data_IF_842028278081
#
_entry.id   IF_842028278081
#
_cell.length_a   1.000
_cell.length_b   1.000
_cell.length_c   1.000
_cell.angle_alpha   90.00
_cell.angle_beta   90.00
_cell.angle_gamma   90.00
#
_symmetry.space_group_name_H-M   'P 1'
#
loop_
_entity.id
_entity.type
_entity.pdbx_description
1 polymer ?
#
# COMPACT_ATOMS: atom_id res chain seq x y z
N UNK A 1 19.13 27.59 -14.27
CA UNK A 1 19.53 25.75 -15.28
C UNK A 1 17.94 25.11 -15.12
N UNK A 2 17.72 25.49 -16.54
CA UNK A 2 16.63 24.42 -17.18
C UNK A 2 16.49 22.91 -16.78
N UNK A 3 17.86 22.38 -16.77
CA UNK A 3 17.97 20.74 -17.16
C UNK A 3 17.70 19.98 -15.58
N UNK A 4 18.58 21.03 -14.71
CA UNK A 4 17.95 20.52 -12.97
C UNK A 4 16.52 20.41 -12.76
N UNK A 5 15.73 21.37 -12.84
CA UNK A 5 14.35 21.58 -12.89
C UNK A 5 13.34 20.54 -13.66
N UNK A 6 14.12 20.19 -14.92
CA UNK A 6 13.68 19.39 -15.59
C UNK A 6 13.66 17.48 -15.25
N UNK A 7 14.75 17.64 -14.37
CA UNK A 7 14.90 16.18 -14.10
C UNK A 7 14.57 16.05 -12.60
N UNK A 8 14.21 16.56 -11.98
CA UNK A 8 13.26 16.76 -10.50
C UNK A 8 11.91 16.91 -10.66
N UNK A 9 11.76 17.21 -11.80
CA UNK A 9 9.64 17.31 -12.23
C UNK A 9 9.78 15.85 -12.66
N UNK A 10 10.74 15.33 -13.69
CA UNK A 10 10.41 13.98 -13.91
C UNK A 10 10.74 13.40 -12.67
N UNK A 11 11.42 13.09 -12.63
CA UNK A 11 11.21 12.35 -10.97
C UNK A 11 10.34 12.38 -9.86
N UNK A 12 10.19 13.50 -9.64
CA UNK A 12 8.82 13.65 -8.72
C UNK A 12 7.35 12.54 -9.44
N UNK A 13 7.59 13.34 -10.87
CA UNK A 13 6.18 12.61 -11.54
C UNK A 13 6.11 10.62 -11.53
N UNK A 14 7.40 9.96 -12.03
CA UNK A 14 7.96 8.71 -11.41
C UNK A 14 7.52 8.30 -10.29
N UNK A 15 7.67 9.37 -9.16
CA UNK A 15 7.09 8.68 -8.03
C UNK A 15 5.49 8.91 -7.74
N UNK A 16 5.30 9.84 -8.14
CA UNK A 16 3.85 9.76 -8.17
C UNK A 16 3.21 8.36 -8.83
N UNK A 17 3.15 8.42 -9.58
CA UNK A 17 2.92 6.73 -10.53
C UNK A 17 3.02 5.87 -9.65
N UNK A 18 3.98 5.90 -9.42
CA UNK A 18 4.32 4.54 -8.46
C UNK A 18 3.62 4.48 -7.24
N UNK A 19 3.46 5.97 -6.52
CA UNK A 19 3.02 5.75 -5.33
C UNK A 19 1.17 5.60 -5.71
N UNK A 20 0.99 6.08 -6.49
CA UNK A 20 -0.58 5.48 -6.96
C UNK A 20 -0.77 3.95 -7.76
N UNK A 21 0.36 3.30 -7.76
CA UNK A 21 0.44 2.14 -8.33
C UNK A 21 0.14 1.07 -6.80
N UNK A 22 1.13 1.64 -6.01
CA UNK A 22 0.85 0.87 -4.37
C UNK A 22 -0.41 1.03 -4.28
N UNK A 23 -0.78 2.08 -4.13
CA UNK A 23 -1.92 2.45 -3.48
C UNK A 23 -3.66 1.60 -4.18
N UNK A 24 -3.46 1.68 -5.29
CA UNK A 24 -4.23 0.23 -6.15
C UNK A 24 -3.57 -0.99 -5.57
N UNK A 25 -2.80 -1.15 -5.40
CA UNK A 25 -2.05 -2.61 -4.81
C UNK A 25 -2.49 -2.66 -3.60
N UNK A 26 -2.08 -2.18 -2.79
CA UNK A 26 -2.64 -2.02 -1.08
C UNK A 26 -4.52 -2.57 -0.66
N UNK A 27 -5.10 -1.55 -1.86
CA UNK A 27 -6.62 -1.74 -1.81
C UNK A 27 -6.67 -3.04 -2.07
N UNK A 28 -6.83 -3.52 -3.32
CA UNK A 28 -6.13 -5.47 -3.89
C UNK A 28 -5.81 -6.48 -2.89
N UNK A 29 -4.48 -5.99 -2.06
CA UNK A 29 -4.36 -6.71 -1.18
C UNK A 29 -5.39 -7.16 0.49
N UNK A 30 -5.50 -5.46 0.75
CA UNK A 30 -6.43 -5.45 1.87
C UNK A 30 -8.29 -6.17 0.97
N UNK A 31 -8.99 -6.14 0.27
CA UNK A 31 -9.41 -7.10 -0.18
C UNK A 31 -9.37 -8.35 -0.17
N UNK A 32 -8.28 -9.20 -0.49
CA UNK A 32 -7.65 -10.11 -0.41
C UNK A 32 -7.65 -10.84 0.82
N UNK A 33 -7.54 -10.08 1.93
CA UNK A 33 -7.54 -9.88 3.25
C UNK A 33 -8.32 -10.31 3.98
N UNK A 34 -9.51 -9.49 3.56
CA UNK A 34 -10.70 -9.43 4.56
C UNK A 34 -11.13 -10.76 3.85
N UNK A 35 -10.82 -11.50 2.16
CA UNK A 35 -11.63 -12.34 1.40
C UNK A 35 -11.31 -13.57 2.53
N UNK A 36 -10.01 -13.33 2.78
CA UNK A 36 -9.55 -15.28 3.42
C UNK A 36 -10.02 -15.21 5.01
N UNK A 37 -10.30 -13.95 5.38
CA UNK A 37 -10.83 -13.94 6.88
C UNK A 37 -12.48 -14.56 7.11
N UNK A 38 -13.06 -14.25 5.66
CA UNK A 38 -14.76 -14.80 5.38
C UNK A 38 -13.84 -16.40 4.93
N UNK A 39 -13.31 -16.86 3.96
CA UNK A 39 -12.81 -18.44 3.92
C UNK A 39 -12.52 -19.06 5.37
N UNK A 40 -11.93 -18.07 6.41
CA UNK A 40 -10.98 -19.07 7.55
C UNK A 40 -12.85 -19.10 8.53
N UNK A 41 -13.52 -17.91 8.64
CA UNK A 41 -14.69 -18.67 9.48
C UNK A 41 -15.79 -19.79 8.39
N UNK A 42 -15.63 -20.13 7.45
CA UNK A 42 -16.16 -20.77 6.82
C UNK A 42 -15.87 -22.27 6.52
N UNK A 43 -14.36 -21.94 6.80
CA UNK A 43 -14.23 -23.87 6.73
C UNK A 43 -13.81 -24.04 8.13
N UNK A 44 -13.58 -22.91 9.04
CA UNK A 44 -13.91 -23.43 10.68
C UNK A 44 -14.88 -24.06 10.93
N UNK A 45 -16.09 -23.89 10.27
CA UNK A 45 -17.15 -23.89 10.40
C UNK A 45 -18.09 -25.09 9.52
N UNK A 46 -16.75 -25.39 8.22
CA UNK A 46 -17.63 -26.65 7.95
C UNK A 46 -16.36 -28.15 8.53
N UNK A 47 -15.43 -27.14 8.93
CA UNK A 47 -14.97 -28.44 9.74
C UNK A 47 -15.01 -28.86 11.41
N UNK A 48 -16.31 -27.97 12.11
CA UNK A 48 -16.90 -27.92 13.01
C UNK A 48 -18.00 -29.24 12.80
N UNK A 49 -18.77 -29.09 11.36
CA UNK A 49 -19.76 -29.49 11.13
C UNK A 49 -19.41 -31.42 10.41
N UNK A 50 -18.16 -31.29 10.09
CA UNK A 50 -17.81 -32.32 9.50
C UNK A 50 -17.93 -32.82 8.24
N UNK A 51 -18.06 -31.18 7.44
CA UNK A 51 -18.16 -31.18 5.78
C UNK A 51 -16.79 -31.68 4.92
N UNK A 52 -15.87 -31.27 6.04
CA UNK A 52 -14.24 -31.08 5.66
C UNK A 52 -13.71 -31.98 6.55
N UNK A 53 -12.79 -32.88 6.45
CA UNK A 53 -12.27 -33.54 7.35
C UNK A 53 -11.30 -32.47 8.02
N UNK A 54 -10.72 -32.39 9.42
CA UNK A 54 -9.67 -32.43 10.59
C UNK A 54 -8.80 -31.83 9.48
N UNK A 55 -7.96 -32.79 9.06
CA UNK A 55 -7.01 -33.12 8.14
C UNK A 55 -6.73 -31.86 7.30
N UNK A 56 -7.82 -32.28 6.51
CA UNK A 56 -7.82 -31.02 5.49
C UNK A 56 -7.99 -29.55 5.82
N UNK A 57 -8.89 -29.01 6.73
CA UNK A 57 -8.72 -28.00 7.28
C UNK A 57 -7.38 -27.24 8.01
N UNK A 58 -6.32 -28.39 8.46
CA UNK A 58 -5.70 -27.75 8.98
C UNK A 58 -4.45 -27.34 7.74
N UNK A 59 -4.67 -28.13 6.92
CA UNK A 59 -3.95 -27.50 5.52
C UNK A 59 -4.23 -26.66 5.14
N UNK A 60 -5.60 -26.63 4.96
CA UNK A 60 -6.24 -25.23 3.99
C UNK A 60 -5.84 -23.81 5.21
N UNK A 61 -6.05 -24.01 6.23
CA UNK A 61 -5.86 -23.19 7.53
C UNK A 61 -4.32 -22.29 7.29
N UNK A 62 -3.21 -23.41 7.14
CA UNK A 62 -1.73 -23.21 6.85
C UNK A 62 -1.37 -22.62 5.76
N UNK A 63 -2.54 -22.53 4.77
CA UNK A 63 -2.27 -22.25 2.82
C UNK A 63 -2.68 -20.99 3.24
N UNK A 64 -3.48 -20.79 3.84
CA UNK A 64 -4.44 -19.44 3.83
C UNK A 64 -3.58 -18.77 5.09
N UNK A 65 -3.44 -18.60 5.82
CA UNK A 65 -2.68 -18.05 7.18
C UNK A 65 -1.03 -17.75 6.58
N UNK A 66 -0.14 -18.71 5.54
CA UNK A 66 0.36 -17.90 4.96
C UNK A 66 0.86 -17.16 3.69
N UNK A 67 -0.75 -17.28 2.94
CA UNK A 67 -0.84 -16.33 2.44
C UNK A 67 -1.57 -14.90 2.45
N UNK A 68 -1.92 -14.66 4.07
CA UNK A 68 -2.98 -13.59 4.66
C UNK A 68 -1.51 -12.85 4.95
N UNK A 69 -0.31 -13.29 5.52
CA UNK A 69 0.80 -13.28 6.21
C UNK A 69 1.51 -12.31 5.22
N UNK A 70 1.66 -13.08 4.03
CA UNK A 70 2.45 -12.26 2.79
C UNK A 70 1.84 -10.94 2.44
N UNK A 71 1.19 -10.75 2.14
CA UNK A 71 -0.09 -9.86 1.83
C UNK A 71 -0.05 -9.02 2.73
N UNK A 72 -0.55 -9.69 3.84
CA UNK A 72 0.08 -8.03 5.32
C UNK A 72 1.67 -7.55 5.00
N UNK A 73 2.17 -8.39 4.97
CA UNK A 73 3.62 -7.88 4.79
C UNK A 73 3.88 -6.89 3.38
N UNK A 74 3.44 -7.75 2.61
CA UNK A 74 3.54 -6.47 1.12
C UNK A 74 2.42 -5.46 1.80
N UNK A 75 1.32 -5.03 1.83
CA UNK A 75 0.87 -4.20 2.22
C UNK A 75 1.80 -3.17 3.11
N UNK A 76 2.68 -3.60 4.48
CA UNK A 76 3.22 -2.78 5.02
C UNK A 76 3.98 -2.01 4.57
N UNK A 77 4.81 -2.78 3.31
CA UNK A 77 5.42 -1.99 2.95
C UNK A 77 5.54 -1.05 1.70
N UNK A 78 4.18 -1.95 1.10
CA UNK A 78 3.84 -0.44 0.15
C UNK A 78 3.31 0.67 0.80
N UNK A 79 2.74 0.75 2.22
CA UNK A 79 2.31 1.91 2.52
C UNK A 79 3.29 2.76 3.30
N UNK A 80 4.44 2.32 3.50
CA UNK A 80 6.06 2.87 3.77
C UNK A 80 6.26 3.54 2.01
N UNK A 81 6.20 3.01 0.73
CA UNK A 81 6.89 4.04 -0.07
C UNK A 81 5.44 5.05 -0.33
N UNK A 82 4.11 4.47 0.14
CA UNK A 82 3.27 6.08 -0.30
C UNK A 82 3.43 7.14 0.94
N UNK A 83 3.68 6.73 1.75
CA UNK A 83 3.59 7.49 3.20
C UNK A 83 4.77 8.15 2.98
N UNK A 84 6.29 7.52 1.98
CA UNK A 84 7.41 8.48 1.71
C UNK A 84 7.09 9.79 0.71
N UNK A 85 6.52 9.03 0.11
CA UNK A 85 6.06 9.73 -0.95
C UNK A 85 5.33 11.14 -0.69
N UNK A 86 4.15 11.12 0.26
CA UNK A 86 3.59 11.98 0.36
C UNK A 86 4.09 12.77 1.77
N UNK A 87 5.19 12.22 2.49
CA UNK A 87 5.87 13.18 2.68
C UNK A 87 6.49 14.28 2.32
N UNK A 88 7.58 13.58 1.30
CA UNK A 88 8.18 14.42 0.08
C UNK A 88 7.29 15.68 -0.45
N UNK A 89 6.34 15.16 -0.65
CA UNK A 89 5.03 15.94 -1.54
C UNK A 89 5.04 17.12 -0.50
N UNK A 90 4.81 16.52 0.72
CA UNK A 90 3.86 17.67 1.97
C UNK A 90 5.18 18.64 1.57
N UNK A 91 6.81 18.43 2.09
CA UNK A 91 7.83 18.69 2.07
C UNK A 91 8.12 20.07 0.59
N UNK A 92 7.84 19.08 -0.30
CA UNK A 92 8.30 20.11 -1.75
C UNK A 92 7.06 20.84 -1.41
N UNK A 93 5.79 21.17 -1.11
CA UNK A 93 5.00 21.98 -1.02
C UNK A 93 4.74 22.99 -0.23
N UNK A 94 5.25 22.68 0.90
CA UNK A 94 5.59 23.68 2.01
C UNK A 94 6.45 24.75 1.51
N UNK A 95 8.29 24.19 1.06
CA UNK A 95 9.06 24.51 0.36
C UNK A 95 8.53 25.95 -0.84
N UNK A 96 7.58 25.58 -1.38
CA UNK A 96 7.16 26.14 -2.74
C UNK A 96 6.57 27.05 -2.04
N UNK A 97 5.78 27.05 -1.01
CA UNK A 97 4.88 28.15 -0.64
C UNK A 97 5.68 29.05 0.29
N UNK A 98 6.60 28.81 0.75
CA UNK A 98 7.53 29.85 1.51
C UNK A 98 8.20 30.51 0.44
N UNK A 99 8.61 29.95 -0.75
CA UNK A 99 9.29 31.00 -1.83
C UNK A 99 8.57 31.93 -2.43
N UNK A 100 7.52 31.18 -2.72
CA UNK A 100 6.28 31.99 -3.05
C UNK A 100 6.01 33.23 -2.37
N UNK A 101 5.96 33.13 -1.22
CA UNK A 101 6.12 33.94 0.01
C UNK A 101 6.72 35.29 -0.20
N UNK A 102 8.61 34.61 -0.44
CA UNK A 102 9.35 35.15 -0.45
C UNK A 102 9.65 36.02 -1.14
N UNK A 103 8.88 35.52 -2.68
CA UNK A 103 8.91 36.65 -4.22
C UNK A 103 8.16 37.53 -3.85
N UNK A 104 6.81 37.41 -3.32
CA UNK A 104 5.86 38.39 -3.15
C UNK A 104 6.24 39.39 -2.34
N UNK A 105 7.36 39.20 -1.10
CA UNK A 105 7.84 40.54 -0.74
C UNK A 105 8.52 41.20 -0.91
N UNK A 106 8.96 40.94 -2.07
CA UNK A 106 9.93 41.49 -2.91
C UNK A 106 9.39 42.71 -4.13
N UNK A 107 8.39 42.23 -4.08
CA UNK A 107 7.26 43.00 -5.21
C UNK A 107 6.87 44.33 -4.55
#
# INVERSE_FOLDING_TARGET
>A
MAFGEAAKKQHFQEAEKEAQKRKREIAQAEKRIAELDRIFKRIYEDDISGTISHERFLKLSADYEAEQRELTEQVNTWQEVVETFEQDRSDFDSFAAIVRKYVGIRE
#
